data_IF_422885836075
#
_entry.id   IF_422885836075
#
_cell.length_a   1.000
_cell.length_b   1.000
_cell.length_c   1.000
_cell.angle_alpha   90.00
_cell.angle_beta   90.00
_cell.angle_gamma   90.00
#
_symmetry.space_group_name_H-M   'P 1'
#
loop_
_entity.id
_entity.type
_entity.pdbx_description
1 polymer ?
#
# COMPACT_ATOMS: atom_id res chain seq x y z
N UNK A 1 12.33 3.40 20.60
CA UNK A 1 13.19 3.14 19.92
C UNK A 1 13.21 2.14 18.87
N UNK A 2 12.82 2.45 17.26
CA UNK A 2 12.63 1.48 16.53
C UNK A 2 13.80 0.89 16.15
N UNK A 3 13.81 -0.72 16.53
CA UNK A 3 15.22 -0.93 16.68
C UNK A 3 15.32 -1.20 14.48
N UNK A 4 16.10 -0.86 13.86
CA UNK A 4 16.85 -0.92 12.26
C UNK A 4 17.61 -1.37 12.48
N UNK A 5 17.93 -2.51 11.85
CA UNK A 5 19.49 -3.61 11.58
C UNK A 5 20.14 -2.44 11.18
N UNK A 6 21.33 -2.87 11.50
CA UNK A 6 22.21 -1.79 11.64
C UNK A 6 23.22 -1.44 10.17
N UNK A 7 22.62 -2.46 9.04
CA UNK A 7 22.90 -1.30 7.29
C UNK A 7 22.18 -0.21 7.22
N UNK A 8 21.05 -0.69 7.79
CA UNK A 8 19.99 0.79 7.56
C UNK A 8 19.87 1.92 8.01
N UNK A 9 20.56 1.68 9.57
CA UNK A 9 20.71 2.96 10.03
C UNK A 9 21.37 3.94 9.48
N UNK A 10 22.81 4.23 9.14
CA UNK A 10 22.74 5.52 8.43
C UNK A 10 22.22 6.03 7.07
N UNK A 11 21.83 5.28 6.16
CA UNK A 11 20.32 5.39 5.10
C UNK A 11 19.19 5.91 6.09
N UNK A 12 18.17 5.61 6.91
CA UNK A 12 17.32 6.15 7.73
C UNK A 12 17.90 7.70 8.27
N UNK A 13 19.03 8.05 8.12
CA UNK A 13 19.29 8.98 9.38
C UNK A 13 20.02 10.13 8.08
N UNK A 14 20.50 9.57 7.07
CA UNK A 14 20.50 10.47 5.84
C UNK A 14 19.46 11.18 5.31
N UNK A 15 18.31 10.14 4.90
CA UNK A 15 17.20 10.52 4.65
C UNK A 15 16.29 11.78 5.00
N UNK A 16 16.23 11.06 7.00
CA UNK A 16 15.52 11.98 7.80
C UNK A 16 16.21 13.53 7.54
N UNK A 17 17.94 13.60 7.65
CA UNK A 17 17.83 14.80 7.23
C UNK A 17 17.86 15.69 6.17
N UNK A 18 17.75 14.89 5.26
CA UNK A 18 17.33 15.75 4.12
C UNK A 18 15.80 15.68 3.74
N UNK A 19 14.85 15.43 4.83
CA UNK A 19 13.81 15.53 4.70
C UNK A 19 13.00 16.48 6.15
N UNK A 20 14.15 16.83 6.50
CA UNK A 20 14.31 17.47 8.20
C UNK A 20 13.32 17.09 8.62
N UNK A 21 13.55 16.08 9.26
CA UNK A 21 12.54 15.22 10.20
C UNK A 21 13.30 14.53 11.18
N UNK A 22 13.07 14.38 12.61
CA UNK A 22 13.47 13.46 13.56
C UNK A 22 13.54 12.40 12.73
N UNK A 23 14.86 11.33 12.98
CA UNK A 23 14.65 9.78 12.54
C UNK A 23 14.03 8.86 12.74
N UNK A 24 13.17 9.32 14.49
CA UNK A 24 12.25 7.77 14.79
C UNK A 24 11.21 8.60 14.51
N UNK A 25 10.83 9.76 14.04
CA UNK A 25 9.05 10.03 13.65
C UNK A 25 9.53 9.95 11.55
N UNK A 26 10.63 10.14 10.76
CA UNK A 26 10.61 9.36 9.79
C UNK A 26 10.54 7.99 9.70
N UNK A 27 10.75 6.94 10.41
CA UNK A 27 11.02 5.61 10.49
C UNK A 27 9.12 4.93 11.19
N UNK A 28 8.69 5.96 11.91
CA UNK A 28 7.12 6.23 12.01
C UNK A 28 6.44 6.03 10.81
N UNK A 29 6.70 7.28 10.54
CA UNK A 29 6.02 7.36 8.59
C UNK A 29 5.85 6.12 8.01
N UNK A 30 7.55 5.85 7.46
CA UNK A 30 7.97 5.01 6.51
C UNK A 30 7.44 3.27 6.96
N UNK A 31 7.17 3.40 8.08
CA UNK A 31 6.94 1.55 8.39
C UNK A 31 5.15 1.73 8.19
N UNK A 32 4.15 3.42 8.31
CA UNK A 32 3.01 2.72 8.26
C UNK A 32 2.89 2.72 6.36
N UNK A 33 3.54 3.54 5.82
CA UNK A 33 3.44 3.77 4.16
C UNK A 33 4.06 2.49 3.61
N UNK A 34 4.62 1.72 4.64
CA UNK A 34 5.43 0.51 4.03
C UNK A 34 4.31 -0.68 4.19
N UNK A 35 2.89 -0.96 5.14
CA UNK A 35 2.56 -1.77 5.22
C UNK A 35 1.34 -1.73 4.51
N UNK A 36 0.92 0.44 4.33
CA UNK A 36 -0.39 0.41 3.17
C UNK A 36 0.42 -0.19 2.02
N UNK A 37 1.20 0.16 1.23
CA UNK A 37 2.05 -0.31 0.22
C UNK A 37 1.54 -1.79 0.39
N UNK A 38 2.61 -2.48 1.00
CA UNK A 38 2.33 -4.22 0.98
C UNK A 38 0.89 -4.59 0.89
N UNK A 39 -0.21 -4.12 1.46
CA UNK A 39 -1.15 -4.61 0.96
C UNK A 39 -1.54 -4.62 -0.22
N UNK A 40 -1.44 -2.92 -0.69
CA UNK A 40 -1.89 -2.52 -2.46
C UNK A 40 -0.97 -3.43 -3.15
N UNK A 41 0.28 -3.70 -3.31
CA UNK A 41 1.49 -4.98 -3.89
C UNK A 41 0.56 -6.32 -3.54
N UNK A 42 0.08 -6.85 -2.55
CA UNK A 42 -0.55 -8.22 -2.21
C UNK A 42 -1.76 -7.87 -3.51
N UNK A 43 -2.53 -7.32 -2.86
CA UNK A 43 -3.79 -7.08 -3.66
C UNK A 43 -3.69 -7.06 -5.19
N UNK A 44 -2.73 -6.23 -6.01
CA UNK A 44 -1.90 -6.24 -6.91
C UNK A 44 -1.77 -7.87 -7.46
N UNK A 45 -0.71 -8.21 -6.78
CA UNK A 45 -0.26 -9.85 -7.19
C UNK A 45 -1.58 -10.34 -7.21
N UNK A 46 -2.67 -10.63 -6.24
CA UNK A 46 -3.39 -11.13 -6.56
C UNK A 46 -4.16 -11.70 -7.94
N UNK A 47 -4.66 -9.87 -7.75
CA UNK A 47 -5.30 -9.56 -8.99
C UNK A 47 -5.16 -10.05 -10.71
N UNK A 48 -3.80 -9.75 -10.58
CA UNK A 48 -2.49 -10.42 -11.87
C UNK A 48 -2.73 -11.61 -11.73
N UNK A 49 -2.76 -12.46 -10.69
CA UNK A 49 -2.81 -14.02 -11.32
C UNK A 49 -4.35 -14.50 -11.15
N UNK A 50 -5.30 -13.70 -10.53
CA UNK A 50 -6.98 -13.98 -11.12
C UNK A 50 -7.04 -13.88 -12.86
N UNK A 51 -6.40 -12.78 -13.22
CA UNK A 51 -6.53 -12.25 -14.48
C UNK A 51 -5.78 -13.60 -15.44
N UNK A 52 -4.38 -13.82 -14.96
CA UNK A 52 -3.60 -14.60 -15.51
C UNK A 52 -4.42 -15.91 -15.69
N UNK A 53 -5.34 -16.70 -14.93
CA UNK A 53 -5.97 -17.95 -14.42
C UNK A 53 -6.99 -17.78 -15.59
N UNK A 54 -7.68 -16.82 -15.80
CA UNK A 54 -8.90 -16.47 -16.24
C UNK A 54 -10.03 -16.67 -15.00
N UNK A 55 -9.56 -16.21 -14.01
CA UNK A 55 -10.28 -16.48 -12.43
C UNK A 55 -11.06 -14.87 -12.37
N UNK A 56 -10.53 -13.99 -13.05
CA UNK A 56 -11.30 -12.77 -12.94
C UNK A 56 -12.83 -12.45 -13.15
N UNK A 57 -13.29 -11.70 -13.04
CA UNK A 57 -14.46 -11.10 -13.54
C UNK A 57 -15.07 -10.69 -14.10
N UNK A 58 -15.45 -10.56 -15.55
CA UNK A 58 -15.28 -9.01 -16.75
C UNK A 58 -16.63 -8.88 -15.97
N UNK A 59 -17.05 -7.51 -15.46
CA UNK A 59 -18.35 -6.83 -15.51
C UNK A 59 -18.89 -5.80 -16.67
N UNK A 60 -20.23 -6.02 -16.82
CA UNK A 60 -20.87 -5.49 -18.08
C UNK A 60 -20.96 -3.96 -17.05
N UNK A 61 -20.97 -2.93 -18.08
CA UNK A 61 -21.29 -1.32 -17.82
C UNK A 61 -22.47 -1.64 -16.62
N UNK A 62 -23.50 -1.59 -16.85
CA UNK A 62 -25.05 -1.74 -15.93
C UNK A 62 -24.71 -2.37 -14.86
N UNK A 63 -23.82 -3.51 -14.57
CA UNK A 63 -23.38 -4.27 -13.27
C UNK A 63 -22.36 -3.51 -12.49
N UNK A 64 -21.82 -3.06 -13.02
CA UNK A 64 -20.61 -1.91 -12.61
C UNK A 64 -21.19 -0.67 -12.11
N UNK A 65 -22.58 0.00 -12.91
CA UNK A 65 -23.32 0.67 -12.34
C UNK A 65 -23.84 0.70 -11.01
N UNK A 66 -24.50 -0.73 -11.01
CA UNK A 66 -25.28 -1.30 -10.23
C UNK A 66 -24.12 -1.34 -8.78
N UNK A 67 -22.97 -1.86 -8.68
CA UNK A 67 -22.10 -1.78 -7.82
C UNK A 67 -21.68 -0.54 -7.31
N UNK A 68 -21.27 0.19 -8.06
CA UNK A 68 -21.31 2.08 -7.77
C UNK A 68 -22.54 2.84 -6.60
N UNK A 69 -23.52 1.84 -7.50
CA UNK A 69 -24.42 3.11 -6.67
C UNK A 69 -25.04 2.08 -5.25
N UNK A 70 -24.69 0.83 -5.14
CA UNK A 70 -24.64 0.32 -3.77
C UNK A 70 -23.57 0.66 -2.58
N UNK A 71 -22.57 0.79 -3.23
CA UNK A 71 -21.34 1.38 -2.50
C UNK A 71 -21.35 3.02 -2.19
N UNK A 72 -21.75 3.66 -3.07
CA UNK A 72 -22.15 4.83 -2.62
C UNK A 72 -23.48 5.04 -1.28
N UNK A 73 -23.97 4.48 -1.88
CA UNK A 73 -25.34 4.22 -0.66
C UNK A 73 -25.37 3.43 0.60
N UNK A 74 -23.85 2.52 0.38
CA UNK A 74 -24.04 2.07 1.72
C UNK A 74 -22.91 2.87 2.96
N UNK A 75 -22.34 4.04 2.31
CA UNK A 75 -21.77 5.41 2.67
C UNK A 75 -22.48 6.63 3.73
#
# INVERSE_FOLDING_TARGET
>A
MIAVPQYLEQPFQEIAEMEHKPVDKFLEQTLVEFIDDYHDARLAEQAIKEVHNCEDNVLSLTDARKLYDELVSSN
#
